data_IF_834174508452
#
_entry.id   IF_834174508452
#
_cell.length_a   1.000
_cell.length_b   1.000
_cell.length_c   1.000
_cell.angle_alpha   90.00
_cell.angle_beta   90.00
_cell.angle_gamma   90.00
#
_symmetry.space_group_name_H-M   'P 1'
#
loop_
_entity.id
_entity.type
_entity.pdbx_description
1 polymer ?
#
# COMPACT_ATOMS: atom_id res chain seq x y z
N UNK A 1 12.99 3.96 -17.56
CA UNK A 1 12.81 2.53 -17.10
C UNK A 1 13.84 1.74 -18.03
N UNK A 2 14.82 1.03 -17.64
CA UNK A 2 15.61 -0.02 -17.72
C UNK A 2 15.64 -1.39 -17.97
N UNK A 3 16.50 -2.32 -18.50
CA UNK A 3 16.62 -3.83 -17.77
C UNK A 3 17.51 -3.92 -17.36
N UNK A 4 18.08 -4.46 -16.62
CA UNK A 4 19.10 -4.86 -15.38
C UNK A 4 19.22 -6.53 -15.76
N UNK A 5 20.74 -6.95 -15.85
CA UNK A 5 20.76 -8.35 -15.19
C UNK A 5 21.65 -8.71 -14.03
N UNK A 6 20.36 -9.62 -13.20
CA UNK A 6 20.93 -10.29 -12.13
C UNK A 6 21.48 -11.40 -12.35
N UNK A 7 22.98 -11.83 -12.54
CA UNK A 7 23.27 -13.19 -12.75
C UNK A 7 22.33 -13.95 -13.93
N UNK A 8 21.27 -14.59 -13.65
CA UNK A 8 20.41 -15.58 -14.64
C UNK A 8 18.97 -14.44 -15.03
N UNK A 9 18.65 -13.76 -13.70
CA UNK A 9 17.38 -13.13 -13.81
C UNK A 9 17.37 -11.61 -14.74
N UNK A 10 16.55 -11.32 -15.19
CA UNK A 10 16.28 -10.20 -15.80
C UNK A 10 15.13 -9.15 -15.09
N UNK A 11 15.37 -8.24 -14.65
CA UNK A 11 14.70 -7.49 -14.18
C UNK A 11 14.32 -5.97 -15.04
N UNK A 12 13.23 -5.61 -14.45
CA UNK A 12 12.92 -4.18 -15.19
C UNK A 12 13.79 -3.11 -13.69
N UNK A 13 14.55 -2.11 -14.11
CA UNK A 13 14.68 -1.08 -13.04
C UNK A 13 13.55 0.43 -13.11
N UNK A 14 12.98 0.76 -12.29
CA UNK A 14 12.06 1.95 -12.19
C UNK A 14 12.82 2.72 -12.17
N UNK A 15 12.79 4.08 -12.85
CA UNK A 15 13.79 5.33 -12.31
C UNK A 15 13.21 6.62 -11.80
N UNK A 16 12.06 5.86 -10.58
CA UNK A 16 11.21 6.84 -9.51
C UNK A 16 11.73 8.33 -9.46
N UNK A 17 11.01 9.26 -9.78
CA UNK A 17 11.42 10.76 -9.26
C UNK A 17 10.52 10.72 -8.14
N UNK A 18 11.42 11.08 -7.40
CA UNK A 18 11.22 11.59 -5.82
C UNK A 18 10.41 12.50 -5.26
N UNK A 19 10.73 13.68 -6.24
CA UNK A 19 9.56 14.87 -5.81
C UNK A 19 8.47 14.44 -6.43
N UNK A 20 8.05 14.11 -7.66
CA UNK A 20 6.67 13.61 -8.34
C UNK A 20 6.09 12.45 -6.92
N UNK A 21 6.63 11.50 -6.31
CA UNK A 21 6.13 10.72 -5.25
C UNK A 21 5.68 11.65 -4.22
N UNK A 22 6.59 12.47 -3.69
CA UNK A 22 6.65 13.36 -2.82
C UNK A 22 4.75 14.08 -2.80
N UNK A 23 5.03 14.82 -3.98
CA UNK A 23 3.74 15.63 -4.77
C UNK A 23 2.56 14.88 -4.61
N UNK A 24 2.99 13.39 -5.04
CA UNK A 24 1.48 12.48 -4.55
C UNK A 24 0.77 12.65 -3.69
N UNK A 25 1.82 12.06 -2.49
CA UNK A 25 1.59 12.37 -0.96
C UNK A 25 0.85 13.54 -0.80
N UNK A 26 1.70 14.67 -1.00
CA UNK A 26 1.27 16.03 -0.35
C UNK A 26 -0.34 16.05 -1.30
N UNK A 27 -0.42 16.07 -2.06
CA UNK A 27 -1.87 15.94 -3.07
C UNK A 27 -3.10 15.64 -2.17
N UNK A 28 -2.45 14.14 -2.06
CA UNK A 28 -3.62 13.24 -1.10
C UNK A 28 -3.88 13.65 0.45
N UNK A 29 -2.78 14.28 0.51
CA UNK A 29 -3.13 15.15 2.18
C UNK A 29 -2.34 14.06 3.30
N UNK A 30 -1.66 13.52 2.92
CA UNK A 30 -0.45 12.75 3.93
C UNK A 30 0.51 14.33 4.34
N UNK A 31 0.93 13.78 5.65
CA UNK A 31 2.59 14.40 5.78
C UNK A 31 3.25 13.16 5.59
N UNK A 32 4.27 13.55 5.10
CA UNK A 32 5.44 12.12 4.71
C UNK A 32 7.06 12.48 4.73
N UNK A 33 7.68 11.20 5.52
CA UNK A 33 8.79 11.15 5.31
C UNK A 33 9.45 10.19 4.42
N UNK A 34 9.93 10.70 3.28
CA UNK A 34 10.51 9.77 2.55
C UNK A 34 11.72 9.20 2.66
N UNK A 35 12.78 7.95 2.23
CA UNK A 35 13.38 7.63 1.85
C UNK A 35 13.97 6.48 0.82
N UNK A 36 14.97 7.69 -0.02
CA UNK A 36 14.82 6.78 -1.40
C UNK A 36 16.19 5.74 -1.17
N UNK A 37 15.65 4.42 -1.62
CA UNK A 37 16.98 3.54 -1.54
C UNK A 37 17.28 3.15 -3.22
N UNK A 38 18.40 2.17 -3.29
CA UNK A 38 18.78 1.57 -4.26
C UNK A 38 17.81 0.72 -4.84
N UNK A 39 16.80 -0.28 -4.05
CA UNK A 39 15.88 -0.67 -4.87
C UNK A 39 14.42 -0.34 -4.27
N UNK A 40 14.07 0.48 -3.33
CA UNK A 40 12.74 1.02 -3.20
C UNK A 40 13.28 2.30 -2.73
N UNK A 41 11.81 2.80 -2.82
CA UNK A 41 10.97 4.04 -2.45
C UNK A 41 10.64 3.65 -1.23
N UNK A 42 11.07 4.08 -0.12
CA UNK A 42 9.98 3.74 1.41
C UNK A 42 9.30 5.10 1.55
N UNK A 43 8.09 5.22 2.05
CA UNK A 43 7.16 6.38 2.47
C UNK A 43 6.26 6.08 3.56
N UNK A 44 7.09 6.67 4.69
CA UNK A 44 6.60 6.52 6.05
C UNK A 44 5.02 8.06 6.17
N UNK A 45 3.93 7.45 6.03
CA UNK A 45 2.81 8.55 5.72
C UNK A 45 2.09 8.48 6.55
N UNK A 46 1.59 9.73 7.66
CA UNK A 46 0.38 9.92 8.38
C UNK A 46 -0.28 11.07 7.62
N UNK A 47 -1.85 11.00 8.18
CA UNK A 47 -2.83 11.51 7.66
C UNK A 47 -3.38 12.63 9.02
N UNK A 48 -2.32 13.94 9.32
CA UNK A 48 -2.31 14.29 10.45
C UNK A 48 -4.33 15.41 10.32
N UNK A 49 -4.22 15.39 11.30
CA UNK A 49 -5.76 16.30 11.73
C UNK A 49 -7.32 15.42 11.28
N UNK A 50 -6.63 14.12 10.55
CA UNK A 50 -8.17 13.13 10.50
C UNK A 50 -8.66 12.56 11.92
N UNK A 51 -9.56 12.52 11.76
CA UNK A 51 -10.58 12.04 12.90
C UNK A 51 -10.97 10.45 13.06
N UNK A 52 -10.79 10.04 11.61
CA UNK A 52 -11.61 8.91 11.13
C UNK A 52 -9.88 7.97 10.70
N UNK A 53 -9.76 6.39 11.11
CA UNK A 53 -8.88 6.07 10.59
C UNK A 53 -8.80 6.23 9.13
N UNK A 54 -7.39 5.88 8.79
CA UNK A 54 -7.37 5.15 7.34
C UNK A 54 -8.76 3.59 6.72
N UNK A 55 -8.61 3.85 5.61
CA UNK A 55 -10.36 3.28 5.59
C UNK A 55 -9.14 1.82 5.33
N UNK A 56 -8.68 1.23 6.01
CA UNK A 56 -8.12 -0.34 5.46
C UNK A 56 -8.64 -0.76 6.32
N UNK A 57 -9.41 -2.20 5.75
CA UNK A 57 -10.87 -2.91 6.73
C UNK A 57 -10.45 -4.42 6.54
N UNK A 58 -11.02 -5.17 7.26
CA UNK A 58 -10.71 -6.92 7.00
C UNK A 58 -11.69 -7.17 5.74
N UNK A 59 -11.20 -7.71 4.67
CA UNK A 59 -12.10 -8.15 3.86
C UNK A 59 -13.22 -9.20 4.21
N UNK A 60 -12.56 -10.33 4.66
CA UNK A 60 -13.21 -11.42 5.43
C UNK A 60 -14.35 -11.23 6.34
N UNK A 61 -14.36 -10.01 7.20
CA UNK A 61 -15.24 -9.60 8.19
C UNK A 61 -16.73 -9.68 7.06
N UNK A 62 -17.76 -10.27 7.64
CA UNK A 62 -19.48 -10.18 6.27
C UNK A 62 -19.66 -8.70 6.90
N UNK A 63 -19.28 -7.85 7.78
CA UNK A 63 -19.76 -6.46 8.09
C UNK A 63 -19.39 -5.73 6.75
N UNK A 64 -18.06 -6.15 6.03
CA UNK A 64 -17.37 -5.01 5.16
C UNK A 64 -17.99 -5.47 4.12
N UNK A 65 -18.58 -7.39 3.75
CA UNK A 65 -18.90 -7.11 1.96
C UNK A 65 -19.12 -6.56 1.27
N UNK A 66 -19.88 -4.97 1.34
CA UNK A 66 -20.95 -4.62 0.53
C UNK A 66 -19.26 -3.01 0.63
N UNK A 67 -18.68 -3.03 1.12
CA UNK A 67 -17.66 -2.58 1.05
C UNK A 67 -15.80 -2.99 0.10
N UNK A 68 -16.04 -4.52 0.58
CA UNK A 68 -14.94 -5.54 -0.10
C UNK A 68 -15.45 -5.61 -1.43
N UNK A 69 -16.23 -5.27 -2.27
CA UNK A 69 -16.96 -5.17 -3.50
C UNK A 69 -16.57 -4.26 -4.18
N UNK A 70 -16.43 -3.15 -3.60
CA UNK A 70 -16.22 -1.50 -4.45
C UNK A 70 -14.70 -1.09 -3.77
N UNK A 71 -14.05 -2.18 -3.53
CA UNK A 71 -12.25 -1.93 -3.67
C UNK A 71 -11.44 -1.93 -4.76
N UNK A 72 -10.70 -0.92 -5.22
CA UNK A 72 -9.66 -0.91 -6.59
C UNK A 72 -8.59 -2.05 -5.82
N UNK A 73 -8.45 -1.77 -4.49
CA UNK A 73 -7.15 -2.18 -4.22
C UNK A 73 -7.58 -3.37 -2.82
N UNK A 74 -6.74 -4.36 -3.12
CA UNK A 74 -6.63 -5.28 -2.07
C UNK A 74 -5.22 -5.50 -1.34
N UNK A 75 -4.65 -5.62 0.01
CA UNK A 75 -3.25 -6.02 0.51
C UNK A 75 -3.07 -7.80 0.76
N UNK A 76 -2.37 -8.40 0.39
CA UNK A 76 -2.39 -9.76 1.08
C UNK A 76 -1.79 -9.34 2.36
N UNK A 77 -2.41 -9.36 3.72
CA UNK A 77 -1.89 -8.86 5.24
C UNK A 77 -1.40 -10.06 5.51
N UNK A 78 -0.78 -10.73 4.71
CA UNK A 78 0.72 -11.73 5.36
C UNK A 78 1.78 -10.74 4.60
N UNK A 79 2.04 -10.47 3.74
CA UNK A 79 3.21 -10.31 2.96
C UNK A 79 2.82 -9.03 3.04
N UNK A 80 2.39 -7.65 3.13
CA UNK A 80 1.61 -6.46 2.97
C UNK A 80 1.75 -5.74 1.45
N UNK A 81 1.78 -6.80 0.34
CA UNK A 81 1.76 -6.46 -0.90
C UNK A 81 0.23 -5.92 -1.49
N UNK A 82 0.30 -5.36 -2.06
CA UNK A 82 -0.77 -4.39 -2.93
C UNK A 82 -1.10 -5.03 -3.46
N UNK A 83 -2.14 -5.83 -4.53
CA UNK A 83 -2.07 -7.03 -5.36
C UNK A 83 -2.13 -6.23 -7.01
N UNK A 84 -1.36 -6.96 -7.64
CA UNK A 84 -1.10 -6.52 -8.54
C UNK A 84 0.08 -4.97 -9.11
N UNK A 85 0.03 -4.51 -7.70
CA UNK A 85 1.10 -3.17 -7.97
C UNK A 85 2.62 -3.67 -7.54
N UNK A 86 3.58 -2.78 -8.25
CA UNK A 86 5.02 -2.87 -7.19
C UNK A 86 4.70 -2.35 -5.92
N UNK A 87 4.03 -1.90 -5.14
CA UNK A 87 3.51 -1.43 -3.99
C UNK A 87 3.25 -2.55 -2.81
N UNK A 88 3.81 -2.05 -1.67
CA UNK A 88 4.10 -2.73 -0.20
C UNK A 88 3.31 -1.92 0.35
N UNK A 89 2.75 -2.19 1.54
CA UNK A 89 2.00 -1.68 2.67
C UNK A 89 2.09 -2.38 3.88
N UNK A 90 2.42 -1.60 4.73
CA UNK A 90 2.43 -1.90 6.30
C UNK A 90 1.77 -1.07 7.52
N UNK A 91 1.51 -1.23 8.42
CA UNK A 91 0.89 -0.23 9.98
C UNK A 91 2.29 0.43 10.22
N UNK A 92 2.47 1.55 10.66
CA UNK A 92 2.86 1.96 11.28
C UNK A 92 2.34 1.54 12.76
N UNK A 93 3.48 1.54 13.89
CA UNK A 93 3.19 1.21 15.05
C UNK A 93 3.72 1.62 16.36
N UNK A 94 2.87 2.44 17.13
CA UNK A 94 3.56 2.42 18.59
C UNK A 94 4.42 1.66 19.05
N UNK A 95 5.15 2.55 20.19
CA UNK A 95 6.49 1.86 21.11
C UNK A 95 5.62 0.71 21.55
N UNK A 96 4.31 0.47 22.28
CA UNK A 96 3.72 -0.90 22.55
C UNK A 96 3.18 -1.85 21.39
N UNK A 97 3.65 -1.58 20.21
CA UNK A 97 3.58 -2.58 18.97
C UNK A 97 1.77 -2.15 18.48
N UNK A 98 0.98 -1.17 18.87
CA UNK A 98 -0.49 -1.50 18.13
C UNK A 98 -0.15 -0.57 17.27
N UNK A 99 -1.31 -0.60 16.10
CA UNK A 99 -1.10 -0.20 14.29
C UNK A 99 -1.51 1.17 14.85
N UNK A 100 -1.08 2.24 14.49
CA UNK A 100 -1.72 3.59 14.14
C UNK A 100 -2.13 3.90 13.22
N UNK A 101 -3.05 4.10 13.70
CA UNK A 101 -4.88 4.29 12.72
C UNK A 101 -5.21 5.29 11.45
N UNK A 102 -4.03 6.51 11.67
CA UNK A 102 -3.91 7.26 10.59
C UNK A 102 -2.35 7.08 9.77
N UNK A 103 -1.75 6.15 10.22
CA UNK A 103 0.10 6.36 9.69
C UNK A 103 0.59 4.97 9.35
N UNK A 104 0.75 4.94 7.70
CA UNK A 104 1.12 3.55 7.15
C UNK A 104 2.27 3.92 6.50
N UNK A 105 3.25 2.82 6.46
CA UNK A 105 4.41 2.32 5.38
C UNK A 105 4.16 2.34 4.22
N UNK A 106 4.32 2.64 2.85
CA UNK A 106 4.45 2.51 1.58
C UNK A 106 5.75 2.11 1.25
N UNK A 107 6.17 1.04 0.36
CA UNK A 107 7.30 0.88 -0.13
C UNK A 107 6.84 0.73 -1.52
N UNK A 108 7.54 1.01 -2.63
CA UNK A 108 7.52 0.76 -3.98
C UNK A 108 8.90 0.20 -4.53
N UNK A 109 8.85 -0.80 -5.02
CA UNK A 109 9.56 -1.48 -5.32
C UNK A 109 10.58 -0.72 -6.68
N UNK A 110 11.81 -0.66 -6.67
CA UNK A 110 12.31 -0.08 -8.15
C UNK A 110 12.63 -1.77 -9.35
N UNK A 111 12.98 -2.02 -8.70
CA UNK A 111 13.44 -3.77 -9.17
C UNK A 111 12.06 -4.90 -9.47
N UNK A 112 11.94 -4.70 -10.72
CA UNK A 112 10.72 -5.91 -11.06
C UNK A 112 11.10 -6.99 -12.07
N UNK A 113 10.24 -8.51 -11.97
CA UNK A 113 10.80 -8.88 -12.56
C UNK A 113 10.71 -8.50 -14.26
N UNK A 114 10.87 -9.19 -15.39
CA UNK A 114 10.69 -8.62 -16.68
C UNK A 114 9.55 -8.99 -16.67
N UNK A 115 8.76 -9.87 -16.38
CA UNK A 115 7.51 -10.72 -16.65
C UNK A 115 6.49 -9.61 -15.79
N UNK A 116 6.61 -9.07 -14.77
CA UNK A 116 5.57 -8.52 -14.32
C UNK A 116 4.84 -8.02 -15.22
N UNK A 117 3.57 -7.38 -15.05
CA UNK A 117 2.65 -7.06 -15.65
C UNK A 117 1.43 -6.25 -15.07
N UNK A 118 1.14 -5.23 -15.10
CA UNK A 118 -0.64 -4.71 -14.40
C UNK A 118 -1.89 -4.89 -14.73
N UNK A 119 -2.52 -4.66 -14.08
CA UNK A 119 -4.30 -5.41 -14.39
C UNK A 119 -4.22 -5.23 -16.00
N UNK A 120 -4.76 -6.49 -16.12
CA UNK A 120 -5.19 -6.05 -18.19
C UNK A 120 -3.95 -6.17 -18.79
N UNK A 121 -2.68 -6.76 -17.90
CA UNK A 121 -1.47 -7.10 -18.83
C UNK A 121 -0.88 -6.17 -19.21
N UNK A 122 -0.82 -4.78 -18.42
CA UNK A 122 0.29 -3.64 -19.07
C UNK A 122 1.01 -3.73 -18.78
N UNK A 123 1.88 -3.39 -19.56
CA UNK A 123 3.35 -2.87 -19.19
C UNK A 123 3.63 -2.30 -18.24
N UNK A 124 4.73 -2.06 -17.27
CA UNK A 124 5.17 -1.52 -16.43
C UNK A 124 6.00 0.18 -16.80
N UNK A 125 4.96 1.26 -16.62
CA UNK A 125 6.01 2.36 -16.66
C UNK A 125 6.00 3.06 -15.66
N UNK A 126 7.17 4.07 -15.19
CA UNK A 126 7.08 4.79 -13.81
C UNK A 126 6.26 5.56 -13.94
N UNK A 127 5.06 6.38 -14.80
CA UNK A 127 4.13 7.00 -14.81
C UNK A 127 2.56 6.44 -14.02
N UNK A 128 2.67 5.01 -14.59
CA UNK A 128 1.58 4.37 -14.34
C UNK A 128 1.97 3.93 -12.61
N UNK A 129 3.01 3.59 -12.31
CA UNK A 129 3.36 3.83 -11.23
C UNK A 129 2.89 5.04 -9.89
N UNK A 130 3.11 5.88 -10.61
CA UNK A 130 2.92 7.34 -10.19
C UNK A 130 1.30 7.07 -9.75
N UNK A 131 0.63 6.69 -10.92
CA UNK A 131 -0.68 6.87 -10.86
C UNK A 131 -1.82 6.01 -10.24
N UNK A 132 -1.08 4.71 -9.86
CA UNK A 132 -1.41 3.94 -8.90
C UNK A 132 -1.40 4.16 -8.07
N UNK A 133 -0.25 5.09 -7.75
CA UNK A 133 0.17 4.98 -6.02
C UNK A 133 -1.15 6.36 -5.93
N UNK A 134 -1.19 7.50 -6.26
CA UNK A 134 -2.32 8.31 -6.13
C UNK A 134 -3.39 8.01 -5.98
N UNK A 135 -3.79 6.96 -6.55
CA UNK A 135 -5.01 6.29 -6.54
C UNK A 135 -5.36 5.23 -5.28
N UNK A 136 -4.21 4.75 -5.01
CA UNK A 136 -4.07 3.94 -4.02
C UNK A 136 -3.87 4.51 -2.16
N UNK A 137 -3.52 5.97 -2.66
CA UNK A 137 -3.57 6.83 -1.47
C UNK A 137 -4.73 7.90 -1.45
N UNK A 138 -5.36 8.15 -1.97
CA UNK A 138 -7.20 8.36 -2.32
C UNK A 138 -7.86 7.46 -2.01
N UNK A 139 -7.61 5.65 -2.43
CA UNK A 139 -8.68 4.84 -1.49
C UNK A 139 -8.62 4.85 -0.62
N UNK A 140 -7.11 4.93 0.48
CA UNK A 140 -6.77 4.39 1.79
C UNK A 140 -7.93 6.29 2.66
N UNK A 141 -8.35 7.19 2.00
CA UNK A 141 -8.75 8.00 2.10
C UNK A 141 -10.39 7.81 2.47
N UNK A 142 -10.71 7.96 1.15
CA UNK A 142 -12.14 7.99 0.56
C UNK A 142 -12.94 6.63 0.20
N UNK A 143 -12.38 5.77 -0.49
CA UNK A 143 -13.53 4.45 -0.61
C UNK A 143 -13.01 3.39 0.00
N UNK A 144 -11.88 3.11 0.72
CA UNK A 144 -10.97 2.00 1.37
C UNK A 144 -10.25 1.05 0.68
N UNK A 145 -9.99 0.34 1.31
CA UNK A 145 -8.58 -0.69 0.93
C UNK A 145 -8.78 -2.50 1.38
N UNK A 146 -9.19 -3.18 0.60
CA UNK A 146 -9.20 -4.38 1.42
C UNK A 146 -8.03 -5.34 2.15
N UNK A 147 -8.18 -5.81 3.28
CA UNK A 147 -7.04 -6.62 3.51
C UNK A 147 -7.17 -7.96 3.20
N UNK A 148 -6.85 -8.69 2.79
CA UNK A 148 -7.07 -9.85 3.22
C UNK A 148 -5.98 -10.79 3.34
N UNK A 149 -6.69 -11.12 4.99
CA UNK A 149 -6.23 -12.70 5.91
C UNK A 149 -5.14 -12.30 6.23
N UNK A 150 -4.29 -12.59 7.47
CA UNK A 150 -2.93 -12.37 7.60
C UNK A 150 -2.50 -11.78 9.00
N UNK A 151 -1.65 -11.92 9.33
CA UNK A 151 -1.53 -10.92 11.22
C UNK A 151 -0.41 -9.64 10.81
N UNK A 152 0.16 -9.67 9.63
CA UNK A 152 1.37 -8.89 9.34
C UNK A 152 0.54 -7.27 9.75
N UNK A 153 0.09 -6.95 8.32
CA UNK A 153 -0.90 -6.13 8.03
C UNK A 153 -2.60 -6.04 9.13
N UNK A 154 -2.24 -5.31 9.61
CA UNK A 154 -3.97 -5.09 10.59
C UNK A 154 -5.01 -4.39 9.99
N UNK A 155 -6.31 -4.07 9.96
CA UNK A 155 -7.05 -3.79 9.12
C UNK A 155 -7.32 -2.13 10.75
N UNK A 156 -7.26 -1.21 10.52
CA UNK A 156 -7.49 0.03 10.94
C UNK A 156 -9.06 0.50 11.12
N UNK A 157 -10.07 -0.09 10.34
CA UNK A 157 -11.06 0.69 9.81
C UNK A 157 -11.81 -0.54 10.13
N UNK A 158 -13.65 -0.41 10.53
CA UNK A 158 -13.97 -2.05 11.13
C UNK A 158 -14.22 -2.45 12.33
N UNK A 159 -14.49 -3.63 12.59
CA UNK A 159 -14.52 -4.29 13.82
C UNK A 159 -12.58 -4.65 13.75
N UNK A 160 -11.68 -3.79 14.02
CA UNK A 160 -10.57 -4.04 14.48
C UNK A 160 -10.35 -5.35 16.04
N UNK A 161 -10.89 -5.58 16.49
CA UNK A 161 -10.69 -6.60 17.16
C UNK A 161 -11.32 -8.08 17.28
N UNK A 162 -10.70 -8.22 17.67
CA UNK A 162 -10.94 -10.50 17.36
C UNK A 162 -12.42 -10.47 18.58
N UNK A 163 -13.30 -11.30 17.83
CA UNK A 163 -14.18 -11.54 18.96
C UNK A 163 -13.77 -12.18 19.53
N UNK A 164 -14.13 -11.19 21.03
CA UNK A 164 -13.88 -11.89 21.76
C UNK A 164 -14.00 -12.88 22.58
N UNK A 165 -13.34 -14.40 23.35
CA UNK A 165 -14.05 -15.28 23.60
C UNK A 165 -15.09 -14.99 24.93
N UNK A 166 -16.22 -15.82 23.94
CA UNK A 166 -17.26 -15.56 24.87
C UNK A 166 -17.55 -17.10 25.81
N UNK A 167 -16.50 -17.46 26.47
CA UNK A 167 -16.50 -17.98 27.73
C UNK A 167 -17.36 -18.01 29.23
#
# INVERSE_FOLDING_TARGET
MQVLKAGRHKLLLLELDTEFIENIARQAGFEFRLEDHSRRVVLDLNAEGRQSPLLLFDAADPANLGWFSRCQFYVDGNSGTVLQTPIQLANQRDRTGRALPHAIRVQINKELPVSFRLPNKAPVTEQMVYAVLYNFLNALLNTGVGVCGGSVVKPLAGRTEPPGNRN
#
